data_IF_550187189159
#
_entry.id   IF_550187189159
#
_cell.length_a   1.000
_cell.length_b   1.000
_cell.length_c   1.000
_cell.angle_alpha   90.00
_cell.angle_beta   90.00
_cell.angle_gamma   90.00
#
_symmetry.space_group_name_H-M   'P 1'
#
loop_
_entity.id
_entity.type
_entity.pdbx_description
1 polymer ?
#
# COMPACT_ATOMS: atom_id res chain seq x y z
N UNK A 1 -14.65 -2.58 4.38
CA UNK A 1 -15.25 -4.07 3.36
C UNK A 1 -14.16 -4.34 2.34
N UNK A 2 -14.15 -5.82 2.56
CA UNK A 2 -13.06 -6.28 1.18
C UNK A 2 -13.86 -6.73 0.16
N UNK A 3 -14.66 -5.63 -0.48
CA UNK A 3 -15.05 -5.99 -1.59
C UNK A 3 -14.32 -5.22 -2.72
N UNK A 4 -14.57 -6.09 -4.45
CA UNK A 4 -13.45 -5.69 -5.16
C UNK A 4 -14.91 -5.48 -6.21
N UNK A 5 -14.45 -4.96 -7.79
CA UNK A 5 -15.28 -5.23 -8.70
C UNK A 5 -15.75 -5.53 -8.97
N UNK A 6 -15.40 -7.23 -8.78
CA UNK A 6 -15.97 -8.53 -9.27
C UNK A 6 -17.42 -8.65 -8.35
N UNK A 7 -16.81 -8.78 -7.14
CA UNK A 7 -17.96 -8.47 -5.78
C UNK A 7 -18.67 -7.64 -5.97
N UNK A 8 -18.89 -6.62 -6.59
CA UNK A 8 -19.84 -5.35 -6.87
C UNK A 8 -20.49 -5.60 -8.15
N UNK A 9 -20.07 -6.25 -8.93
CA UNK A 9 -20.61 -6.82 -10.18
C UNK A 9 -21.66 -8.21 -9.78
N UNK A 10 -20.95 -9.28 -8.91
CA UNK A 10 -21.46 -10.38 -8.36
C UNK A 10 -23.16 -9.72 -7.74
N UNK A 11 -22.75 -9.43 -6.48
CA UNK A 11 -23.54 -8.93 -5.33
C UNK A 11 -24.74 -7.73 -5.95
N UNK A 12 -23.99 -6.61 -6.92
CA UNK A 12 -25.03 -5.55 -6.91
C UNK A 12 -25.70 -6.23 -8.40
N UNK A 13 -25.04 -6.19 -9.65
CA UNK A 13 -25.84 -6.69 -10.46
C UNK A 13 -26.96 -7.73 -10.78
N UNK A 14 -25.81 -9.03 -10.62
CA UNK A 14 -26.09 -9.98 -10.81
C UNK A 14 -27.12 -10.83 -9.63
N UNK A 15 -26.57 -10.96 -8.09
CA UNK A 15 -27.20 -11.07 -7.24
C UNK A 15 -28.73 -10.06 -6.85
N UNK A 16 -28.92 -9.52 -7.13
CA UNK A 16 -29.14 -7.87 -6.66
C UNK A 16 -28.96 -7.84 -5.16
N UNK A 17 -27.67 -8.19 -4.35
CA UNK A 17 -27.68 -8.42 -2.65
C UNK A 17 -27.48 -6.62 -2.48
N UNK A 18 -26.91 -5.63 -3.07
CA UNK A 18 -26.74 -4.45 -2.78
C UNK A 18 -27.82 -3.42 -3.29
N UNK A 19 -28.01 -2.80 -2.71
CA UNK A 19 -28.95 -1.76 -2.65
C UNK A 19 -28.07 -0.18 -3.99
N UNK A 20 -29.07 -0.41 -5.35
CA UNK A 20 -28.53 0.77 -5.94
C UNK A 20 -28.68 2.43 -5.02
N UNK A 21 -27.31 3.36 -4.97
CA UNK A 21 -27.57 4.31 -4.13
C UNK A 21 -27.99 5.47 -5.52
N UNK A 22 -28.36 5.23 -6.56
CA UNK A 22 -28.58 6.83 -7.28
C UNK A 22 -29.16 7.69 -6.85
N UNK A 23 -30.38 6.97 -6.26
CA UNK A 23 -31.66 7.53 -5.87
C UNK A 23 -31.48 8.73 -3.98
N UNK A 24 -30.58 7.76 -3.41
CA UNK A 24 -30.72 8.06 -2.28
C UNK A 24 -29.45 8.84 -2.03
N UNK A 25 -28.92 9.01 -3.10
CA UNK A 25 -27.77 9.92 -3.11
C UNK A 25 -27.92 11.50 -3.45
N UNK A 26 -28.91 11.22 -4.80
CA UNK A 26 -29.31 12.49 -5.14
C UNK A 26 -30.41 13.55 -4.16
N UNK A 27 -30.91 12.87 -3.28
CA UNK A 27 -32.31 12.94 -2.54
C UNK A 27 -31.90 13.02 -1.25
N UNK A 28 -30.97 12.22 -0.37
CA UNK A 28 -30.42 12.20 0.97
C UNK A 28 -29.05 12.49 0.98
N UNK A 29 -28.04 12.68 0.23
CA UNK A 29 -26.70 12.59 0.40
C UNK A 29 -26.04 13.89 -0.48
N UNK A 30 -26.21 15.34 -0.12
CA UNK A 30 -25.51 16.27 -0.19
C UNK A 30 -23.84 16.25 0.02
N UNK A 31 -23.49 16.04 1.00
CA UNK A 31 -22.26 15.70 0.51
C UNK A 31 -21.52 14.82 -0.24
N UNK A 32 -22.03 13.39 -0.65
CA UNK A 32 -21.68 12.62 -1.26
C UNK A 32 -21.77 13.02 -3.13
N UNK A 33 -23.05 13.50 -3.17
CA UNK A 33 -23.35 14.68 -4.28
C UNK A 33 -22.18 15.56 -4.42
N UNK A 34 -21.40 16.56 -3.29
CA UNK A 34 -20.94 17.62 -3.80
C UNK A 34 -19.74 16.86 -3.99
N UNK A 35 -19.11 15.68 -3.57
CA UNK A 35 -17.85 15.01 -4.04
C UNK A 35 -18.00 14.45 -5.42
N UNK A 36 -18.64 14.04 -5.79
CA UNK A 36 -19.03 13.44 -7.27
C UNK A 36 -19.65 14.51 -8.43
N UNK A 37 -19.82 15.62 -8.15
CA UNK A 37 -19.95 16.80 -8.86
C UNK A 37 -18.74 17.50 -8.74
N UNK A 38 -17.90 17.48 -7.63
CA UNK A 38 -16.64 17.88 -8.06
C UNK A 38 -15.24 17.17 -8.54
N UNK A 39 -15.74 15.78 -8.32
CA UNK A 39 -14.65 14.99 -8.65
C UNK A 39 -15.74 14.16 -9.80
N UNK A 40 -15.85 14.11 -11.00
CA UNK A 40 -16.44 13.36 -11.76
C UNK A 40 -15.95 11.84 -12.19
N UNK A 41 -14.61 12.43 -11.98
CA UNK A 41 -13.96 10.58 -12.19
C UNK A 41 -13.78 9.98 -10.82
N UNK A 42 -14.39 10.34 -9.66
CA UNK A 42 -14.47 9.30 -8.58
C UNK A 42 -15.72 9.02 -8.64
N UNK A 43 -16.91 9.49 -9.35
CA UNK A 43 -18.26 9.24 -9.66
C UNK A 43 -18.07 8.01 -10.95
N UNK A 44 -17.09 8.02 -11.96
CA UNK A 44 -17.23 7.23 -12.70
C UNK A 44 -16.85 5.57 -12.06
N UNK A 45 -15.50 5.78 -11.31
CA UNK A 45 -14.67 4.74 -10.56
C UNK A 45 -15.93 3.97 -9.97
N UNK A 46 -17.05 4.53 -9.05
CA UNK A 46 -17.86 4.04 -8.64
C UNK A 46 -19.13 3.76 -9.22
N UNK A 47 -19.39 3.79 -10.39
CA UNK A 47 -20.12 3.71 -11.03
C UNK A 47 -20.12 2.09 -12.09
N UNK A 48 -20.98 1.32 -11.96
CA UNK A 48 -21.03 0.03 -12.10
C UNK A 48 -21.27 0.00 -13.48
N UNK A 49 -21.48 -0.74 -14.80
CA UNK A 49 -21.79 -1.19 -16.38
C UNK A 49 -23.04 -0.70 -16.81
N UNK A 50 -24.11 -1.27 -15.37
CA UNK A 50 -25.23 -1.26 -15.61
C UNK A 50 -25.59 0.45 -15.14
N UNK A 51 -25.27 1.38 -14.94
CA UNK A 51 -24.90 2.87 -14.94
C UNK A 51 -25.25 2.91 -13.06
N UNK A 52 -25.49 1.72 -12.34
CA UNK A 52 -25.28 1.91 -10.96
C UNK A 52 -24.48 2.62 -10.02
N UNK A 53 -24.77 3.20 -8.99
CA UNK A 53 -23.50 3.34 -8.03
C UNK A 53 -24.28 2.18 -6.42
N UNK A 54 -23.38 1.35 -6.15
CA UNK A 54 -23.71 -0.16 -5.87
C UNK A 54 -22.85 0.45 -4.23
N UNK A 55 -21.51 1.21 -4.45
CA UNK A 55 -20.71 1.30 -3.78
C UNK A 55 -20.39 2.71 -3.28
N UNK A 56 -19.88 3.05 -2.30
CA UNK A 56 -19.39 4.62 -1.87
C UNK A 56 -17.72 4.41 -1.59
N UNK A 57 -17.10 5.25 -2.26
CA UNK A 57 -15.31 5.33 -2.17
C UNK A 57 -15.43 5.94 -0.28
N UNK A 58 -14.13 5.43 0.18
CA UNK A 58 -13.09 6.41 1.15
C UNK A 58 -12.11 6.90 0.10
N UNK A 59 -11.61 8.27 0.78
CA UNK A 59 -10.71 8.89 -0.05
C UNK A 59 -9.79 9.62 1.21
N UNK A 60 -9.18 9.31 1.04
CA UNK A 60 -8.06 9.82 1.92
C UNK A 60 -6.71 10.54 1.23
N UNK A 61 -7.18 11.81 0.78
CA UNK A 61 -5.81 12.62 0.43
C UNK A 61 -4.65 13.24 1.29
N UNK A 62 -4.60 12.73 2.05
CA UNK A 62 -3.42 12.50 3.21
C UNK A 62 -1.78 11.91 2.73
N UNK A 63 -0.84 13.07 2.41
CA UNK A 63 0.19 12.55 1.64
C UNK A 63 0.93 11.34 2.57
N UNK A 64 0.87 11.41 3.85
CA UNK A 64 0.88 9.87 4.29
C UNK A 64 0.57 8.89 4.03
N UNK A 65 -0.72 8.80 3.58
CA UNK A 65 -1.21 7.20 3.39
C UNK A 65 -1.40 7.10 1.35
N UNK A 66 -0.73 8.26 1.00
CA UNK A 66 -0.97 8.13 -0.48
C UNK A 66 0.31 6.78 -0.83
N UNK A 67 1.40 6.48 -0.15
CA UNK A 67 2.26 6.12 -0.96
C UNK A 67 2.70 4.92 0.36
N UNK A 68 3.35 3.79 -0.39
CA UNK A 68 3.91 2.66 0.44
C UNK A 68 5.20 3.07 1.18
N UNK A 69 5.46 2.23 2.17
CA UNK A 69 6.10 3.24 3.17
C UNK A 69 7.20 1.43 3.24
N UNK A 70 8.74 2.07 3.10
CA UNK A 70 9.98 0.89 3.15
C UNK A 70 10.40 1.37 4.43
N UNK A 71 10.66 0.65 5.66
CA UNK A 71 11.37 0.26 6.85
C UNK A 71 12.61 -0.26 6.59
N UNK A 72 14.06 0.81 7.59
CA UNK A 72 14.88 -0.57 7.63
C UNK A 72 15.40 0.20 9.00
N UNK A 73 16.15 -0.96 10.02
CA UNK A 73 16.61 -0.83 11.02
C UNK A 73 17.40 0.28 10.88
N UNK A 74 17.51 1.15 11.77
CA UNK A 74 18.55 2.75 12.11
C UNK A 74 19.80 1.95 13.03
N UNK A 75 19.14 1.18 14.15
CA UNK A 75 19.68 0.78 15.17
C UNK A 75 20.87 -0.19 14.66
N UNK A 76 20.55 -0.89 13.99
CA UNK A 76 21.40 -1.86 12.84
C UNK A 76 22.29 -1.48 11.69
N UNK A 77 21.82 -0.06 11.32
CA UNK A 77 22.70 0.81 10.56
C UNK A 77 23.45 1.17 11.00
N UNK A 78 23.82 1.66 12.25
CA UNK A 78 24.63 2.79 12.91
C UNK A 78 25.48 1.40 14.14
N UNK A 79 25.12 0.11 14.03
CA UNK A 79 25.53 -0.54 15.11
C UNK A 79 27.18 -1.25 13.63
N UNK A 80 26.83 -0.97 12.76
CA UNK A 80 27.91 -1.48 12.12
C UNK A 80 28.42 -0.44 10.86
N UNK A 81 28.41 0.82 11.67
CA UNK A 81 28.82 2.15 11.24
C UNK A 81 28.44 2.18 9.30
N UNK A 82 27.02 2.22 9.18
CA UNK A 82 27.03 2.09 7.96
C UNK A 82 25.56 3.47 7.37
N UNK A 83 26.21 4.08 6.41
CA UNK A 83 24.98 5.19 6.24
C UNK A 83 23.77 4.75 5.27
N UNK A 84 22.75 5.20 5.32
CA UNK A 84 21.14 4.77 4.82
C UNK A 84 21.62 4.85 3.13
N UNK A 85 21.17 3.81 2.83
CA UNK A 85 21.20 3.67 0.85
C UNK A 85 20.75 4.61 0.41
N UNK A 86 21.11 5.37 -0.90
CA UNK A 86 20.56 5.99 -1.89
C UNK A 86 20.77 5.52 -2.86
N UNK A 87 21.20 4.42 -3.17
CA UNK A 87 21.19 3.57 -4.65
C UNK A 87 20.85 1.67 -4.45
N UNK A 88 20.37 1.54 -5.31
CA UNK A 88 20.34 -0.19 -5.44
C UNK A 88 21.63 -1.22 -4.74
N UNK A 89 22.79 -0.33 -5.52
CA UNK A 89 24.56 -1.04 -5.03
C UNK A 89 24.46 -0.89 -3.97
N UNK A 90 24.18 0.41 -3.14
CA UNK A 90 24.33 0.55 -1.66
C UNK A 90 23.41 -0.04 -0.79
N UNK A 91 22.00 -0.41 -1.06
CA UNK A 91 21.32 -1.16 -0.46
C UNK A 91 21.41 -2.55 -0.32
N UNK A 92 21.94 -2.97 -1.69
CA UNK A 92 22.57 -4.36 -1.68
C UNK A 92 23.64 -4.91 -0.65
N UNK A 93 24.79 -3.68 -0.67
CA UNK A 93 25.92 -4.09 0.67
C UNK A 93 25.09 -3.99 1.67
N UNK A 94 24.32 -2.87 2.23
CA UNK A 94 23.24 -3.02 3.62
C UNK A 94 23.07 -4.33 3.85
N UNK A 95 22.12 -4.86 2.74
CA UNK A 95 21.37 -6.10 2.99
C UNK A 95 22.74 -7.19 3.28
N UNK A 96 23.89 -7.19 2.77
CA UNK A 96 25.00 -8.08 2.92
C UNK A 96 25.71 -8.02 4.36
N UNK A 97 25.52 -6.63 4.15
CA UNK A 97 26.08 -6.44 6.19
C UNK A 97 24.96 -6.82 7.05
N UNK A 98 23.83 -7.14 6.67
CA UNK A 98 22.98 -7.10 8.03
C UNK A 98 22.51 -8.54 8.22
N UNK A 99 22.98 -9.19 6.90
CA UNK A 99 22.75 -11.07 7.13
C UNK A 99 24.47 -11.40 7.59
N UNK A 100 25.44 -10.69 7.78
CA UNK A 100 26.55 -11.22 7.75
C UNK A 100 27.03 -10.95 8.89
N UNK A 101 26.57 -9.69 9.76
CA UNK A 101 27.49 -8.89 10.40
C UNK A 101 26.57 -8.70 11.70
N UNK A 102 25.67 -9.34 12.35
CA UNK A 102 25.21 -9.79 13.64
C UNK A 102 25.16 -8.37 14.06
N UNK A 103 24.17 -7.83 13.65
CA UNK A 103 23.76 -6.13 13.93
C UNK A 103 22.71 -6.27 15.21
N UNK A 104 22.40 -7.68 15.49
CA UNK A 104 21.27 -6.96 16.35
C UNK A 104 22.15 -7.33 17.99
N UNK A 105 23.88 -8.02 17.91
CA UNK A 105 24.16 -8.33 18.73
C UNK A 105 24.07 -9.41 19.57
N UNK A 106 23.56 -10.60 19.06
CA UNK A 106 22.76 -11.72 19.76
C UNK A 106 23.89 -12.75 19.70
N UNK A 107 24.61 -12.80 18.91
CA UNK A 107 25.54 -13.84 18.89
C UNK A 107 24.69 -15.13 17.83
N UNK A 108 24.00 -15.19 17.00
CA UNK A 108 23.33 -16.14 16.45
C UNK A 108 23.66 -15.34 14.92
N UNK A 109 23.28 -16.37 13.60
CA UNK A 109 22.86 -15.73 12.59
C UNK A 109 21.82 -16.27 11.92
N UNK A 110 20.94 -15.11 12.62
CA UNK A 110 18.64 -15.44 12.60
C UNK A 110 18.58 -13.90 11.98
N UNK A 111 19.05 -13.04 11.02
CA UNK A 111 18.92 -12.04 11.06
C UNK A 111 18.39 -12.05 9.32
N UNK A 112 17.29 -11.27 9.20
CA UNK A 112 16.18 -11.23 7.87
C UNK A 112 17.16 -9.62 7.26
N UNK A 113 17.87 -9.93 6.36
CA UNK A 113 17.79 -8.50 5.99
C UNK A 113 16.72 -7.83 5.11
N UNK A 114 15.52 -8.97 4.46
CA UNK A 114 14.64 -8.19 3.89
C UNK A 114 13.57 -8.93 3.93
N UNK A 115 12.18 -8.72 4.28
CA UNK A 115 11.04 -9.73 3.92
C UNK A 115 9.73 -8.46 3.56
N UNK A 116 8.62 -9.06 3.48
CA UNK A 116 7.40 -8.97 2.98
C UNK A 116 6.68 -9.90 3.14
N UNK A 117 5.16 -9.25 2.88
CA UNK A 117 4.31 -10.59 3.26
C UNK A 117 3.63 -10.72 1.79
N UNK A 118 2.57 -12.33 1.66
CA UNK A 118 1.75 -12.57 0.51
C UNK A 118 0.70 -11.03 0.03
N UNK A 119 1.45 -9.66 -0.46
CA UNK A 119 1.02 -8.50 -1.40
C UNK A 119 1.73 -7.33 -0.63
N UNK A 120 3.00 -7.44 0.29
CA UNK A 120 3.60 -6.18 0.54
C UNK A 120 4.62 -6.58 0.37
N UNK A 121 5.53 -6.35 -0.39
CA UNK A 121 7.14 -6.52 -0.77
C UNK A 121 7.56 -5.64 -0.94
N UNK A 122 9.28 -5.31 -1.38
CA UNK A 122 9.74 -4.48 -1.79
C UNK A 122 10.27 -3.92 -2.83
N UNK A 123 9.46 -5.12 -4.02
CA UNK A 123 8.65 -5.37 -5.48
C UNK A 123 8.85 -3.77 -5.87
N UNK A 124 7.81 -2.88 -5.56
CA UNK A 124 7.86 -1.26 -6.34
C UNK A 124 9.02 -0.51 -5.60
N UNK A 125 10.05 -0.53 -4.59
CA UNK A 125 10.69 0.24 -4.07
C UNK A 125 11.97 -0.12 -5.09
N UNK A 126 12.14 -1.69 -5.56
CA UNK A 126 13.01 -1.44 -6.74
C UNK A 126 12.88 -1.52 -8.05
N UNK A 127 11.65 -1.64 -8.15
CA UNK A 127 10.77 -1.22 -9.99
C UNK A 127 10.84 0.12 -9.80
N UNK A 128 10.92 1.34 -8.82
CA UNK A 128 10.96 2.64 -9.23
C UNK A 128 12.09 3.05 -9.27
N UNK A 129 13.19 2.32 -8.58
CA UNK A 129 14.64 2.32 -9.12
C UNK A 129 15.30 2.29 -10.56
N UNK A 130 14.39 1.36 -11.38
CA UNK A 130 14.60 1.26 -12.77
C UNK A 130 13.52 2.02 -13.00
N UNK A 131 12.66 3.08 -12.50
CA UNK A 131 12.27 3.81 -13.62
C UNK A 131 11.07 3.55 -13.95
N UNK A 132 10.55 2.67 -13.26
CA UNK A 132 8.82 2.09 -13.11
C UNK A 132 7.79 3.10 -12.25
N UNK A 133 6.80 3.79 -12.18
CA UNK A 133 5.96 4.28 -11.27
C UNK A 133 4.89 3.26 -11.02
N UNK A 134 5.32 2.34 -10.05
CA UNK A 134 4.29 0.65 -9.42
C UNK A 134 4.52 1.43 -7.67
N UNK A 135 3.27 1.60 -7.10
CA UNK A 135 2.69 1.24 -6.07
C UNK A 135 2.55 -0.49 -5.98
N UNK A 136 1.95 -0.93 -5.06
CA UNK A 136 1.36 -2.61 -4.32
C UNK A 136 0.34 -2.61 -4.96
N UNK A 137 -0.31 -1.94 -5.96
CA UNK A 137 -1.72 -1.61 -6.74
C UNK A 137 -1.77 -1.77 -7.90
N UNK A 138 -0.71 -1.49 -8.92
CA UNK A 138 -0.55 -0.72 -10.07
C UNK A 138 -0.93 -1.83 -11.34
N UNK A 139 -0.42 -3.55 -10.50
CA UNK A 139 -0.86 -4.80 -11.42
C UNK A 139 0.18 -4.82 -12.44
N UNK A 140 1.30 -4.19 -12.83
CA UNK A 140 2.11 -3.89 -13.29
C UNK A 140 2.10 -3.22 -14.59
N UNK A 141 1.23 -2.15 -14.33
CA UNK A 141 1.07 -1.07 -15.40
C UNK A 141 1.42 0.71 -15.32
N UNK A 142 2.27 0.90 -16.27
CA UNK A 142 2.34 2.46 -15.77
C UNK A 142 1.88 3.25 -17.17
N UNK A 143 1.99 4.59 -17.12
CA UNK A 143 2.07 5.53 -17.90
C UNK A 143 3.13 6.13 -18.11
N UNK A 144 2.88 6.65 -19.61
CA UNK A 144 4.97 7.11 -20.42
C UNK A 144 4.12 7.94 -21.55
N UNK A 145 4.18 9.24 -21.37
CA UNK A 145 4.58 10.05 -22.74
C UNK A 145 2.30 9.73 -23.27
N UNK A 146 1.29 9.92 -22.58
CA UNK A 146 0.09 9.13 -22.61
C UNK A 146 -0.28 7.69 -23.01
N UNK A 147 0.90 7.08 -22.75
CA UNK A 147 0.49 5.71 -23.41
C UNK A 147 0.81 5.10 -21.80
N UNK A 148 -0.41 3.40 -21.64
CA UNK A 148 -0.22 2.92 -21.21
C UNK A 148 0.68 2.02 -21.60
N UNK A 149 2.02 0.82 -20.39
CA UNK A 149 3.07 0.39 -21.21
C UNK A 149 2.83 -0.84 -19.87
N UNK A 150 3.19 -2.23 -20.22
CA UNK A 150 2.92 -2.99 -19.51
C UNK A 150 4.30 -3.20 -18.94
N UNK A 151 4.34 -3.06 -17.97
CA UNK A 151 5.71 -3.03 -17.25
C UNK A 151 7.12 -4.73 -17.38
N UNK A 152 6.32 -5.55 -17.64
CA UNK A 152 6.94 -6.65 -17.92
C UNK A 152 7.65 -7.27 -19.13
N UNK A 153 7.20 -6.32 -20.08
CA UNK A 153 7.93 -6.23 -21.30
C UNK A 153 8.94 -5.02 -21.98
N UNK A 154 9.25 -4.42 -20.38
CA UNK A 154 10.48 -3.64 -20.47
C UNK A 154 11.59 -4.07 -20.33
N UNK A 155 12.61 -3.24 -21.01
CA UNK A 155 14.11 -4.23 -20.56
C UNK A 155 14.30 -3.95 -18.82
N UNK A 156 14.10 -2.59 -18.54
CA UNK A 156 14.32 -2.47 -17.46
C UNK A 156 13.72 -3.94 -16.26
N UNK A 157 12.39 -4.26 -16.60
CA UNK A 157 12.01 -5.12 -15.43
C UNK A 157 12.72 -6.33 -15.42
N UNK A 158 13.66 -6.54 -17.24
CA UNK A 158 14.34 -7.86 -16.54
C UNK A 158 15.43 -7.77 -15.73
N UNK A 159 16.13 -6.22 -15.65
CA UNK A 159 16.90 -5.74 -14.69
C UNK A 159 16.59 -6.06 -13.43
N UNK A 160 15.48 -5.77 -13.36
CA UNK A 160 14.68 -5.89 -11.85
C UNK A 160 14.42 -7.44 -11.43
N UNK A 161 14.23 -8.31 -12.38
CA UNK A 161 14.72 -10.11 -12.11
C UNK A 161 15.68 -10.08 -11.71
N UNK A 162 16.62 -9.81 -12.55
CA UNK A 162 17.75 -10.18 -12.10
C UNK A 162 18.38 -9.56 -10.72
N UNK A 163 18.21 -8.54 -10.47
CA UNK A 163 18.45 -7.83 -9.14
C UNK A 163 17.52 -8.65 -8.36
N UNK A 164 16.50 -8.94 -8.42
CA UNK A 164 15.40 -9.98 -7.52
C UNK A 164 16.09 -11.17 -7.32
N UNK A 165 16.71 -11.68 -8.00
CA UNK A 165 17.10 -12.92 -8.26
C UNK A 165 18.44 -12.57 -7.36
N UNK A 166 19.00 -11.83 -8.03
CA UNK A 166 20.45 -12.03 -7.00
C UNK A 166 20.31 -11.95 -4.97
N UNK A 167 19.32 -11.29 -4.89
CA UNK A 167 19.12 -10.91 -3.35
C UNK A 167 18.24 -12.26 -3.20
N UNK A 168 17.45 -13.02 -3.96
CA UNK A 168 16.87 -14.08 -3.30
C UNK A 168 17.82 -15.31 -3.53
N UNK A 169 19.04 -15.74 -4.01
CA UNK A 169 20.00 -16.63 -4.51
C UNK A 169 21.02 -16.69 -3.48
N UNK A 170 21.47 -15.46 -2.79
CA UNK A 170 22.37 -14.59 -1.89
C UNK A 170 21.56 -14.98 -0.41
N UNK A 171 20.06 -15.56 -0.09
CA UNK A 171 19.42 -15.14 1.06
C UNK A 171 18.58 -13.90 1.88
N UNK A 172 19.07 -12.93 0.82
CA UNK A 172 19.02 -11.63 1.81
C UNK A 172 17.30 -11.50 1.63
N UNK A 173 16.28 -12.11 0.70
CA UNK A 173 15.27 -11.90 0.62
C UNK A 173 15.01 -13.07 1.54
N UNK A 174 14.03 -13.04 2.73
CA UNK A 174 13.27 -14.13 3.13
C UNK A 174 12.91 -14.81 2.50
N UNK A 175 12.74 -16.07 2.40
CA UNK A 175 12.00 -17.29 1.93
C UNK A 175 10.98 -17.50 1.89
N UNK A 176 10.59 -17.25 3.01
CA UNK A 176 8.95 -17.00 3.42
C UNK A 176 7.89 -15.90 3.03
N UNK A 177 8.60 -14.62 2.06
CA UNK A 177 7.68 -13.83 2.06
C UNK A 177 6.92 -13.78 1.04
N UNK A 178 6.80 -14.87 0.09
CA UNK A 178 6.07 -14.93 -0.90
C UNK A 178 4.78 -15.76 -0.91
N UNK A 179 4.53 -16.30 0.74
CA UNK A 179 3.58 -17.10 1.22
C UNK A 179 3.51 -16.70 2.38
N UNK A 180 3.97 -16.59 3.12
CA UNK A 180 3.59 -15.65 4.36
C UNK A 180 2.30 -14.98 4.59
N UNK A 181 1.92 -14.70 5.83
CA UNK A 181 1.15 -13.18 5.87
C UNK A 181 1.41 -12.63 7.11
N UNK A 182 0.85 -11.69 6.74
CA UNK A 182 1.27 -10.20 7.77
C UNK A 182 1.47 -10.68 9.29
N UNK A 183 1.09 -11.67 9.85
CA UNK A 183 1.14 -11.99 11.56
C UNK A 183 1.98 -13.17 11.30
N UNK A 184 2.44 -13.56 10.48
CA UNK A 184 3.75 -14.35 10.09
C UNK A 184 5.24 -13.70 10.21
N UNK A 185 5.22 -12.79 9.45
CA UNK A 185 5.58 -11.65 9.13
C UNK A 185 5.93 -10.89 11.05
N UNK A 186 4.74 -10.48 11.17
CA UNK A 186 4.66 -9.56 12.64
C UNK A 186 5.72 -10.45 13.73
N UNK A 187 5.46 -11.58 13.31
CA UNK A 187 5.98 -12.39 14.46
C UNK A 187 7.52 -12.76 14.35
N UNK A 188 8.05 -12.64 13.12
CA UNK A 188 9.92 -12.40 13.02
C UNK A 188 10.12 -11.30 13.37
N UNK A 189 9.42 -9.98 13.42
CA UNK A 189 9.68 -8.79 13.77
C UNK A 189 9.65 -8.34 15.55
N UNK A 190 8.43 -9.07 16.45
CA UNK A 190 8.75 -9.55 17.51
C UNK A 190 9.93 -10.00 18.47
N UNK A 191 10.53 -11.18 17.19
CA UNK A 191 11.43 -11.65 17.71
C UNK A 191 12.58 -10.60 17.28
N UNK A 192 13.17 -9.80 16.62
CA UNK A 192 13.58 -8.04 16.61
C UNK A 192 14.95 -9.11 15.30
N UNK A 193 14.05 -9.66 14.01
CA UNK A 193 15.06 -10.31 13.33
C UNK A 193 15.05 -9.32 12.11
N UNK A 194 14.03 -8.62 12.41
CA UNK A 194 14.32 -8.27 11.05
C UNK A 194 15.35 -6.83 10.78
N UNK A 195 15.85 -6.78 8.98
CA UNK A 195 16.50 -5.47 9.06
C UNK A 195 15.63 -4.58 7.96
N UNK A 196 14.98 -5.30 7.22
CA UNK A 196 13.99 -4.43 6.08
C UNK A 196 12.59 -4.53 5.88
N UNK A 197 11.57 -4.23 5.43
CA UNK A 197 10.42 -4.79 5.61
C UNK A 197 9.41 -3.71 4.97
N UNK A 198 8.22 -3.92 4.13
CA UNK A 198 7.13 -2.68 3.84
C UNK A 198 6.23 -2.97 4.99
N UNK A 199 5.62 -1.78 5.57
CA UNK A 199 4.66 -1.79 6.25
C UNK A 199 3.86 -0.26 6.56
N UNK A 200 2.93 0.18 6.65
CA UNK A 200 2.51 1.28 6.95
C UNK A 200 3.05 2.23 7.84
N UNK A 201 3.43 1.35 9.41
CA UNK A 201 4.20 2.13 10.03
C UNK A 201 4.97 0.74 10.94
N UNK A 202 6.55 0.76 11.30
CA UNK A 202 7.32 0.34 11.78
C UNK A 202 6.65 -0.63 12.85
N UNK A 203 6.07 0.31 13.65
CA UNK A 203 5.84 -0.36 15.28
C UNK A 203 4.65 -1.31 15.01
N UNK A 204 3.74 -1.17 13.61
CA UNK A 204 2.47 -2.04 13.37
C UNK A 204 3.38 -3.65 13.39
N UNK A 205 4.81 -3.34 12.57
CA UNK A 205 5.66 -4.98 12.21
C UNK A 205 5.99 -5.65 13.52
N UNK A 206 6.86 -4.32 13.93
CA UNK A 206 8.32 -4.76 15.43
C UNK A 206 7.34 -3.62 16.56
N UNK A 207 6.74 -4.78 17.23
CA UNK A 207 6.29 -3.79 18.44
C UNK A 207 7.03 -3.10 19.44
N UNK A 208 6.33 -1.55 19.98
CA UNK A 208 6.98 -1.40 20.92
C UNK A 208 7.83 -0.44 20.62
N UNK A 209 9.03 -0.16 21.61
CA UNK A 209 9.89 0.78 21.27
C UNK A 209 10.83 0.88 20.20
N UNK A 210 11.22 -0.68 20.33
CA UNK A 210 11.91 -1.40 18.90
C UNK A 210 11.66 -0.57 17.80
N UNK A 211 10.59 -0.99 17.63
CA UNK A 211 9.23 -0.02 16.39
C UNK A 211 9.63 0.89 16.00
N UNK A 212 9.83 2.05 16.93
CA UNK A 212 10.97 3.35 16.65
C UNK A 212 12.19 3.37 16.34
N UNK A 213 13.00 2.39 16.28
CA UNK A 213 14.35 2.33 15.60
C UNK A 213 14.09 2.50 14.27
N UNK A 214 13.14 1.85 13.53
CA UNK A 214 13.22 1.92 12.31
C UNK A 214 13.50 3.52 11.34
N UNK A 215 13.60 3.61 10.87
CA UNK A 215 13.52 5.03 9.37
C UNK A 215 13.46 4.42 8.31
N UNK A 216 12.13 5.47 7.89
CA UNK A 216 11.84 5.11 5.90
C UNK A 216 12.96 5.15 5.24
N UNK A 217 13.43 4.92 3.81
CA UNK A 217 14.02 4.69 3.05
C UNK A 217 13.48 4.53 1.49
N UNK A 218 14.24 5.06 0.63
CA UNK A 218 13.79 5.32 -0.75
C UNK A 218 13.73 6.70 -0.80
N UNK A 219 13.07 6.89 -2.26
CA UNK A 219 13.54 6.06 -2.67
C UNK A 219 14.68 5.91 -3.67
N UNK A 220 15.29 5.33 -4.03
CA UNK A 220 16.49 5.19 -4.80
C UNK A 220 16.57 5.01 -6.22
N UNK A 221 17.99 5.30 -6.55
CA UNK A 221 18.41 5.28 -8.27
C UNK A 221 19.10 3.79 -8.33
N UNK A 222 18.88 3.61 -9.90
CA UNK A 222 19.81 2.48 -10.33
C UNK A 222 20.79 3.27 -11.47
N UNK A 223 21.82 2.01 -12.14
CA UNK A 223 22.24 2.15 -13.62
C UNK A 223 21.25 2.69 -14.40
N UNK A 224 20.31 2.77 -14.77
CA UNK A 224 18.84 2.85 -15.28
C UNK A 224 17.90 3.82 -15.48
N UNK A 225 18.06 4.28 -13.95
CA UNK A 225 17.08 5.57 -13.55
C UNK A 225 18.11 6.41 -12.52
N UNK A 226 18.23 7.63 -12.82
CA UNK A 226 18.98 8.57 -11.81
C UNK A 226 17.88 9.57 -11.05
N UNK A 227 16.71 9.82 -11.12
CA UNK A 227 15.82 10.54 -10.86
C UNK A 227 15.12 9.48 -10.05
N UNK A 228 15.26 9.80 -8.92
CA UNK A 228 14.35 9.16 -7.76
C UNK A 228 12.96 9.80 -7.23
N UNK A 229 11.78 8.66 -7.16
CA UNK A 229 10.76 9.62 -7.56
C UNK A 229 9.78 8.05 -5.88
N UNK A 230 8.99 8.94 -6.03
CA UNK A 230 7.89 7.99 -5.00
C UNK A 230 6.55 8.26 -5.41
N UNK A 231 5.90 6.99 -5.94
CA UNK A 231 4.41 6.84 -6.81
C UNK A 231 3.75 6.97 -5.18
N UNK A 232 2.81 8.02 -5.95
CA UNK A 232 1.58 8.53 -5.13
C UNK A 232 0.66 8.04 -5.60
N UNK A 233 0.10 6.99 -5.03
CA UNK A 233 -1.29 6.65 -5.04
C UNK A 233 -2.69 7.80 -5.27
N UNK A 234 -3.72 7.49 -5.77
CA UNK A 234 -5.02 8.68 -5.87
C UNK A 234 -5.82 8.81 -4.60
N UNK A 235 -5.08 7.83 -3.59
CA UNK A 235 -6.18 7.68 -2.63
C UNK A 235 -7.86 7.38 -2.39
N UNK A 236 -8.03 6.67 -3.30
CA UNK A 236 -9.65 6.56 -3.89
C UNK A 236 -9.70 4.87 -3.23
N UNK A 237 -10.06 4.47 -2.35
CA UNK A 237 -10.51 3.38 -2.21
C UNK A 237 -11.97 3.56 -2.57
N UNK A 238 -11.94 2.79 -3.74
CA UNK A 238 -13.65 2.46 -4.61
C UNK A 238 -14.70 1.82 -3.97
N UNK A 239 -14.52 0.77 -3.34
CA UNK A 239 -15.06 -0.41 -2.95
C UNK A 239 -15.26 -0.40 -1.47
N UNK A 240 -15.22 0.55 -0.59
CA UNK A 240 -14.87 1.18 1.12
C UNK A 240 -16.50 0.56 1.65
N UNK A 241 -17.65 0.77 0.96
CA UNK A 241 -18.63 0.76 1.79
C UNK A 241 -19.72 0.54 1.08
N UNK A 242 -20.89 -0.47 1.04
CA UNK A 242 -22.26 -0.74 0.56
C UNK A 242 -23.52 -0.65 1.44
N UNK A 243 -24.26 -0.74 0.67
CA UNK A 243 -26.00 -0.93 1.44
C UNK A 243 -26.54 -2.50 1.10
N UNK A 244 -26.71 -3.20 1.74
CA UNK A 244 -27.96 -4.21 1.34
C UNK A 244 -29.21 -4.26 0.99
N UNK A 245 -29.99 -4.70 0.39
CA UNK A 245 -31.40 -4.92 -0.07
C UNK A 245 -31.90 -5.12 1.25
N UNK A 246 -31.59 -6.18 2.39
CA UNK A 246 -31.82 -6.32 3.46
C UNK A 246 -31.78 -5.21 4.63
N UNK A 247 -31.12 -4.18 4.18
CA UNK A 247 -31.14 -3.03 5.07
C UNK A 247 -32.97 -2.35 4.88
N UNK A 248 -33.19 -2.47 6.40
CA UNK A 248 -34.43 -2.10 6.36
C UNK A 248 -34.62 -0.51 6.55
N UNK A 249 -33.85 0.66 6.63
CA UNK A 249 -33.89 1.89 6.72
C UNK A 249 -32.65 2.58 5.84
N UNK A 250 -32.64 2.56 4.57
CA UNK A 250 -32.11 2.97 3.96
C UNK A 250 -31.42 4.32 3.83
N UNK A 251 -32.50 4.94 3.98
CA UNK A 251 -32.36 6.88 3.86
C UNK A 251 -31.71 7.15 5.28
N UNK A 252 -31.64 6.54 6.48
CA UNK A 252 -30.76 6.89 7.31
C UNK A 252 -29.45 6.37 7.16
N UNK A 253 -29.55 5.35 6.37
CA UNK A 253 -28.39 4.91 6.75
C UNK A 253 -27.15 5.50 5.97
N UNK A 254 -28.04 5.88 4.60
CA UNK A 254 -27.31 6.94 3.87
C UNK A 254 -26.84 8.41 3.90
N UNK A 255 -27.80 8.78 5.39
CA UNK A 255 -27.63 9.97 5.64
C UNK A 255 -26.43 9.69 6.47
N UNK A 256 -26.30 8.86 7.45
CA UNK A 256 -25.30 8.53 8.41
C UNK A 256 -24.00 8.35 7.32
N UNK A 257 -23.97 7.70 6.43
CA UNK A 257 -22.60 7.59 5.47
C UNK A 257 -22.21 9.06 5.18
N UNK A 258 -23.60 9.77 4.63
CA UNK A 258 -23.23 11.23 4.18
C UNK A 258 -22.61 12.10 4.76
N UNK A 259 -23.15 11.94 6.28
CA UNK A 259 -22.32 12.75 7.27
C UNK A 259 -21.03 12.69 7.44
N UNK A 260 -20.79 11.05 7.28
CA UNK A 260 -18.93 11.04 7.19
C UNK A 260 -18.14 11.91 5.82
N UNK A 261 -19.29 11.75 4.81
CA UNK A 261 -18.23 12.35 3.78
C UNK A 261 -18.37 14.30 4.09
N UNK A 262 -19.01 15.00 5.35
CA UNK A 262 -19.04 15.62 5.74
C UNK A 262 -17.56 16.47 6.29
N UNK A 263 -17.31 17.38 6.92
CA UNK A 263 -15.94 18.01 6.91
C UNK A 263 -15.96 17.58 8.96
N UNK A 264 -17.08 17.34 9.58
CA UNK A 264 -17.16 16.96 10.75
C UNK A 264 -16.45 15.66 11.08
N UNK A 265 -17.65 14.81 9.86
CA UNK A 265 -17.61 13.28 9.82
C UNK A 265 -16.29 12.89 9.46
N UNK A 266 -15.76 13.45 8.65
CA UNK A 266 -14.44 12.95 8.17
C UNK A 266 -13.46 13.10 9.63
N UNK A 267 -13.51 14.41 9.89
CA UNK A 267 -12.32 14.60 10.90
C UNK A 267 -12.57 13.71 12.00
N UNK A 268 -14.18 13.31 12.62
CA UNK A 268 -14.34 12.46 13.68
C UNK A 268 -13.69 11.13 13.13
N UNK A 269 -13.95 10.70 11.87
CA UNK A 269 -13.60 9.36 11.58
C UNK A 269 -12.38 9.07 11.14
N UNK A 270 -11.26 10.22 11.55
CA UNK A 270 -10.12 10.06 10.92
C UNK A 270 -9.44 9.77 12.39
N UNK A 271 -9.37 11.46 12.91
CA UNK A 271 -8.83 12.24 14.03
C UNK A 271 -9.46 11.55 15.50
N UNK A 272 -10.14 10.98 15.44
CA UNK A 272 -11.23 10.81 16.43
C UNK A 272 -11.98 12.00 17.52
N UNK A 273 -12.82 11.98 18.19
CA UNK A 273 -13.46 12.83 18.83
C UNK A 273 -13.15 14.48 19.37
N UNK A 274 -13.08 15.19 18.95
CA UNK A 274 -12.85 16.42 19.71
C UNK A 274 -12.12 16.60 20.93
N UNK A 275 -11.57 16.36 21.59
CA UNK A 275 -11.34 16.41 23.42
C UNK A 275 -9.96 16.16 23.63
#
# INVERSE_FOLDING_TARGET
SNLTGSLVTEYGTKAQALLPLNDLIDEYAPNIKALFEGYPYVKALCTAADGNIYVLPKINMTPRDQHVRYWMNEAWLKALDLERPQTLDELYNVLVAFRDRDPNGNGAKDEIAVTGNNGKSIDGLILNAYGFNVDDSTNYYDERDGKVIFIPQEDGYKEYLKYMHKLYSEGLLDNEMFIQNEQQMNAKGAELKLGTFCSAASFITVPGEEGLKYTQIGPFTSELNDTPFVPVNGGINTFATAITTANEHPVETIKLLDWFFGRAGSVMAEDGPYG
#
